data_IF_707660697626
#
_entry.id   IF_707660697626
#
_cell.length_a   1.000
_cell.length_b   1.000
_cell.length_c   1.000
_cell.angle_alpha   90.00
_cell.angle_beta   90.00
_cell.angle_gamma   90.00
#
_symmetry.space_group_name_H-M   'P 1'
#
loop_
_entity.id
_entity.type
_entity.pdbx_description
1 polymer ?
#
# COMPACT_ATOMS: atom_id res chain seq x y z
N UNK A 1 -12.53 -22.85 4.69
CA UNK A 1 -12.21 -21.66 3.54
C UNK A 1 -11.55 -21.37 3.90
N UNK A 2 -10.92 -20.59 5.14
CA UNK A 2 -10.29 -19.72 6.03
C UNK A 2 -9.02 -20.30 5.42
N UNK A 3 -8.16 -21.24 5.68
CA UNK A 3 -6.86 -21.90 5.61
C UNK A 3 -6.38 -21.84 4.17
N UNK A 4 -7.41 -22.01 3.37
CA UNK A 4 -7.03 -21.71 1.68
C UNK A 4 -6.43 -20.34 1.69
N UNK A 5 -7.29 -19.32 1.98
CA UNK A 5 -7.16 -18.07 2.31
C UNK A 5 -5.47 -17.41 2.47
N UNK A 6 -5.55 -18.13 3.85
CA UNK A 6 -4.17 -17.92 4.39
C UNK A 6 -2.67 -18.37 3.72
N UNK A 7 -3.31 -19.30 2.78
CA UNK A 7 -2.26 -20.19 2.01
C UNK A 7 -2.00 -19.76 0.57
N UNK A 8 -2.91 -18.99 -0.12
CA UNK A 8 -3.17 -18.20 -1.25
C UNK A 8 -1.66 -17.68 -1.33
N UNK A 9 -0.79 -17.16 -2.16
CA UNK A 9 0.32 -16.26 -1.85
C UNK A 9 -0.67 -15.05 -2.91
N UNK A 10 -0.11 -14.10 -1.77
CA UNK A 10 -0.70 -12.50 -1.82
C UNK A 10 -0.19 -11.86 -3.00
N UNK A 11 -0.73 -11.18 -3.83
CA UNK A 11 -0.47 -10.10 -4.90
C UNK A 11 0.72 -9.60 -4.47
N UNK A 12 2.21 -9.67 -5.37
CA UNK A 12 2.94 -9.16 -4.93
C UNK A 12 2.49 -7.09 -4.98
N UNK A 13 3.13 -6.54 -3.89
CA UNK A 13 3.13 -5.00 -4.34
C UNK A 13 3.27 -4.55 -5.42
N UNK A 14 2.84 -3.44 -6.47
CA UNK A 14 3.27 -2.53 -7.38
C UNK A 14 4.52 -1.77 -7.08
N UNK A 15 5.35 -1.64 -7.58
CA UNK A 15 7.00 -1.27 -7.12
C UNK A 15 6.94 -0.12 -8.63
N UNK A 16 7.84 0.83 -7.69
CA UNK A 16 7.92 2.19 -8.59
C UNK A 16 9.34 2.25 -8.65
N UNK A 17 9.81 1.69 -9.81
CA UNK A 17 11.75 2.35 -9.50
C UNK A 17 11.93 3.42 -10.07
N UNK A 18 12.71 4.20 -8.84
CA UNK A 18 13.00 5.85 -9.58
C UNK A 18 14.15 5.77 -10.67
N UNK A 19 14.65 4.96 -9.92
CA UNK A 19 16.38 4.37 -11.11
C UNK A 19 16.27 4.46 -12.42
N UNK A 20 15.29 2.93 -12.67
CA UNK A 20 14.52 2.44 -13.96
C UNK A 20 13.56 3.17 -14.75
N UNK A 21 13.54 4.47 -14.03
CA UNK A 21 12.16 5.22 -14.19
C UNK A 21 10.63 3.96 -14.56
N UNK A 22 10.56 2.85 -13.87
CA UNK A 22 9.82 1.94 -14.89
C UNK A 22 8.43 1.60 -13.68
N UNK A 23 7.34 1.08 -14.03
CA UNK A 23 7.09 0.51 -12.40
C UNK A 23 6.26 -0.73 -12.76
N UNK A 24 6.61 -1.75 -12.10
CA UNK A 24 6.47 -3.05 -12.23
C UNK A 24 5.30 -3.52 -12.08
N UNK A 25 4.51 -4.94 -12.10
CA UNK A 25 3.63 -5.25 -11.27
C UNK A 25 3.39 -6.89 -11.97
N UNK A 26 3.35 -8.13 -10.79
CA UNK A 26 2.98 -8.92 -11.16
C UNK A 26 1.73 -9.95 -10.93
N UNK A 27 1.22 -10.87 -12.07
CA UNK A 27 -0.11 -10.94 -11.60
C UNK A 27 0.17 -12.91 -12.13
N UNK A 28 -0.25 -13.43 -11.76
CA UNK A 28 0.28 -15.31 -11.80
C UNK A 28 1.44 -15.58 -12.19
N UNK A 29 2.44 -14.78 -12.24
CA UNK A 29 3.83 -15.56 -12.25
C UNK A 29 4.33 -15.02 -13.26
N UNK A 30 3.50 -13.67 -14.34
CA UNK A 30 4.22 -13.21 -15.11
C UNK A 30 4.19 -11.52 -14.46
N UNK A 31 5.55 -10.88 -15.61
CA UNK A 31 5.62 -9.65 -15.30
C UNK A 31 5.25 -9.00 -15.99
N UNK A 32 4.22 -7.94 -15.62
CA UNK A 32 4.05 -6.15 -16.49
C UNK A 32 4.50 -5.61 -16.10
N UNK A 33 5.03 -4.45 -16.73
CA UNK A 33 5.71 -3.57 -16.59
C UNK A 33 5.24 -2.28 -17.22
N UNK A 34 5.46 -1.12 -17.46
CA UNK A 34 5.74 0.61 -18.52
C UNK A 34 7.15 1.38 -17.76
N UNK A 35 7.02 2.08 -18.76
CA UNK A 35 7.83 2.72 -18.27
C UNK A 35 6.81 4.24 -17.65
N UNK A 36 7.84 4.71 -17.05
CA UNK A 36 7.30 5.90 -16.00
C UNK A 36 7.06 7.06 -16.81
N UNK A 37 8.16 7.36 -17.66
CA UNK A 37 7.69 8.77 -18.53
C UNK A 37 6.61 7.87 -20.07
N UNK A 38 5.88 8.76 -19.96
CA UNK A 38 4.50 8.70 -20.74
C UNK A 38 3.87 7.49 -20.39
N UNK A 39 3.81 6.67 -19.52
CA UNK A 39 2.83 6.00 -19.07
C UNK A 39 1.13 6.60 -19.29
N UNK A 40 0.48 5.97 -19.70
CA UNK A 40 -0.68 6.11 -19.62
C UNK A 40 -1.62 5.70 -18.57
N UNK A 41 -1.75 6.67 -17.24
CA UNK A 41 -2.87 6.48 -16.41
C UNK A 41 -3.99 7.69 -16.56
N UNK A 42 -5.16 6.99 -15.95
CA UNK A 42 -6.49 7.51 -16.14
C UNK A 42 -6.92 7.36 -14.59
N UNK A 43 -7.84 8.52 -14.29
CA UNK A 43 -8.40 8.51 -12.74
C UNK A 43 -9.91 8.79 -13.07
N UNK A 44 -10.85 7.97 -12.73
CA UNK A 44 -12.11 8.66 -13.13
C UNK A 44 -13.11 8.05 -11.88
N UNK A 45 -14.21 8.40 -11.74
CA UNK A 45 -15.06 8.23 -10.57
C UNK A 45 -16.71 7.19 -10.92
N UNK A 46 -17.22 6.64 -10.26
CA UNK A 46 -17.93 5.57 -9.92
C UNK A 46 -19.13 5.57 -8.58
N UNK A 47 -19.88 4.91 -8.91
CA UNK A 47 -21.22 4.91 -8.28
C UNK A 47 -21.18 3.43 -7.62
N UNK A 48 -21.15 3.02 -6.36
CA UNK A 48 -21.68 1.67 -5.83
C UNK A 48 -22.96 2.06 -5.02
N UNK A 49 -24.13 0.87 -5.60
CA UNK A 49 -25.38 1.09 -4.96
C UNK A 49 -25.23 0.32 -3.80
N UNK A 50 -25.86 -0.11 -2.63
CA UNK A 50 -25.64 -0.76 -1.95
C UNK A 50 -27.24 -0.59 -1.36
N UNK A 51 -27.89 -2.06 -0.69
CA UNK A 51 -29.42 -2.22 -0.34
C UNK A 51 -29.17 -1.43 1.08
N UNK A 52 -28.26 -1.21 2.09
CA UNK A 52 -27.99 -0.25 2.89
C UNK A 52 -27.73 1.20 3.41
N UNK A 53 -26.51 0.99 2.54
CA UNK A 53 -25.52 2.10 2.16
C UNK A 53 -25.92 3.56 1.49
N UNK A 54 -27.04 3.23 0.56
CA UNK A 54 -27.30 4.26 -0.52
C UNK A 54 -26.27 4.38 -1.76
N UNK A 55 -25.84 5.37 -2.24
CA UNK A 55 -24.99 5.63 -3.40
C UNK A 55 -23.85 6.31 -3.18
N UNK A 56 -23.09 5.40 -2.60
CA UNK A 56 -21.32 6.14 -2.34
C UNK A 56 -20.56 6.08 -3.85
N UNK A 57 -20.21 7.47 -3.82
CA UNK A 57 -19.46 7.66 -4.92
C UNK A 57 -17.86 7.07 -4.51
N UNK A 58 -17.64 6.59 -5.43
CA UNK A 58 -15.93 5.84 -5.28
C UNK A 58 -15.30 6.76 -6.33
N UNK A 59 -13.66 6.73 -6.46
CA UNK A 59 -12.88 7.18 -7.39
C UNK A 59 -11.58 6.15 -7.86
N UNK A 60 -11.28 5.83 -9.18
CA UNK A 60 -10.15 4.71 -9.40
C UNK A 60 -9.16 6.15 -9.94
N UNK A 61 -7.78 5.00 -9.50
CA UNK A 61 -6.78 5.70 -10.35
C UNK A 61 -5.92 4.25 -10.96
N UNK A 62 -6.35 4.22 -12.26
CA UNK A 62 -5.60 3.00 -13.10
C UNK A 62 -4.41 3.51 -14.21
N UNK A 63 -3.78 2.82 -14.26
CA UNK A 63 -2.46 2.56 -15.27
C UNK A 63 -2.84 1.69 -16.14
N UNK A 64 -1.87 1.71 -17.38
CA UNK A 64 -1.94 0.87 -18.71
C UNK A 64 -0.53 -0.11 -18.17
N UNK A 65 -0.26 -1.23 -18.04
CA UNK A 65 1.34 -1.73 -18.45
C UNK A 65 0.74 -2.78 -19.40
N UNK A 66 1.74 -3.10 -19.84
CA UNK A 66 2.22 -3.76 -20.71
C UNK A 66 3.22 -5.60 -20.25
N UNK A 67 2.86 -6.63 -20.69
CA UNK A 67 3.23 -8.28 -20.34
C UNK A 67 4.75 -7.75 -21.26
N UNK A 68 5.96 -8.12 -20.30
CA UNK A 68 7.33 -8.36 -20.21
C UNK A 68 7.40 -9.58 -21.52
N UNK A 69 7.78 -9.12 -22.74
CA UNK A 69 7.96 -9.83 -23.87
C UNK A 69 6.76 -9.59 -24.83
N UNK A 70 5.92 -9.13 -24.39
CA UNK A 70 4.45 -8.93 -24.96
C UNK A 70 3.90 -7.93 -25.19
N UNK A 71 4.14 -7.06 -25.97
CA UNK A 71 4.02 -5.93 -25.51
C UNK A 71 2.57 -5.22 -26.00
N UNK A 72 1.75 -6.01 -26.78
CA UNK A 72 0.09 -6.43 -27.31
C UNK A 72 -0.43 -7.00 -26.13
N UNK A 73 -0.05 -7.90 -24.71
CA UNK A 73 -0.81 -7.76 -24.02
C UNK A 73 -0.97 -6.87 -22.91
N UNK A 74 -2.04 -6.33 -22.74
CA UNK A 74 -2.01 -4.94 -21.57
C UNK A 74 -2.85 -5.54 -20.53
N UNK A 75 -2.23 -4.77 -19.64
CA UNK A 75 -3.61 -4.91 -18.19
C UNK A 75 -3.90 -3.61 -17.59
N UNK A 76 -4.85 -3.37 -17.50
CA UNK A 76 -5.14 -1.94 -16.39
C UNK A 76 -4.87 -2.40 -14.81
N UNK A 77 -4.36 -1.78 -14.06
CA UNK A 77 -3.84 -1.99 -12.91
C UNK A 77 -4.44 -0.53 -12.10
N UNK A 78 -5.28 -1.01 -11.14
CA UNK A 78 -5.40 0.31 -10.34
C UNK A 78 -3.97 0.73 -9.19
N UNK A 79 -3.37 1.55 -8.83
CA UNK A 79 -2.56 2.34 -8.27
C UNK A 79 -2.24 2.02 -7.00
N UNK A 80 -3.77 2.02 -6.40
CA UNK A 80 -4.17 2.76 -5.14
C UNK A 80 -5.86 1.66 -5.16
N UNK A 81 -6.22 1.46 -3.88
CA UNK A 81 -7.43 1.27 -3.53
C UNK A 81 -8.67 2.10 -3.95
N UNK A 82 -9.79 1.98 -5.05
CA UNK A 82 -10.50 2.81 -5.37
C UNK A 82 -11.61 2.84 -4.15
N UNK A 83 -12.16 1.81 -3.64
CA UNK A 83 -13.20 1.88 -2.50
C UNK A 83 -12.79 3.55 -1.05
N UNK A 84 -14.13 3.94 -1.48
CA UNK A 84 -13.74 4.87 -0.04
C UNK A 84 -12.51 6.24 -0.74
N UNK A 85 -12.21 6.46 -1.93
CA UNK A 85 -11.86 7.79 -2.07
C UNK A 85 -12.21 8.24 -3.39
N UNK A 86 -12.21 9.78 -3.15
CA UNK A 86 -12.76 10.78 -3.88
C UNK A 86 -11.81 10.97 -5.18
N UNK A 87 -12.70 11.48 -6.62
CA UNK A 87 -11.78 12.06 -7.35
C UNK A 87 -10.36 13.17 -7.14
N UNK A 88 -10.23 13.87 -5.96
CA UNK A 88 -9.43 14.51 -5.46
C UNK A 88 -8.54 13.92 -5.07
N UNK A 89 -8.65 12.74 -3.88
CA UNK A 89 -7.48 12.08 -3.27
C UNK A 89 -6.79 11.23 -4.03
N UNK A 90 -7.32 10.73 -5.67
CA UNK A 90 -7.11 10.08 -6.49
C UNK A 90 -6.17 11.06 -7.58
N UNK A 91 -6.30 11.98 -7.83
CA UNK A 91 -5.75 13.21 -8.37
C UNK A 91 -4.64 13.61 -7.12
N UNK A 92 -4.55 13.53 -6.20
CA UNK A 92 -3.35 14.07 -5.08
C UNK A 92 -2.86 12.66 -5.07
N UNK A 93 -3.22 11.49 -5.19
CA UNK A 93 -1.93 10.54 -5.16
C UNK A 93 -1.18 10.12 -6.20
N UNK A 94 -1.85 10.37 -7.45
CA UNK A 94 -1.09 10.67 -8.66
C UNK A 94 0.11 11.70 -8.76
N UNK A 95 0.05 12.91 -7.95
CA UNK A 95 0.85 14.08 -7.63
C UNK A 95 1.67 13.53 -6.89
N UNK A 96 1.46 12.78 -5.96
CA UNK A 96 2.27 11.97 -4.87
C UNK A 96 3.42 11.02 -5.84
N UNK A 97 2.85 10.29 -6.64
CA UNK A 97 3.42 9.25 -7.25
C UNK A 97 4.69 10.39 -8.33
N UNK A 98 4.16 10.83 -8.77
CA UNK A 98 4.80 11.74 -10.08
C UNK A 98 5.82 13.05 -8.94
N UNK A 99 5.26 13.54 -8.26
CA UNK A 99 6.87 14.29 -7.56
C UNK A 99 7.28 13.80 -6.85
N UNK A 100 7.26 11.96 -6.13
CA UNK A 100 8.20 11.46 -5.76
C UNK A 100 9.32 10.39 -7.18
N UNK A 101 8.59 10.00 -8.17
CA UNK A 101 9.38 9.65 -9.13
C UNK A 101 10.13 10.48 -9.62
N UNK A 102 10.02 12.11 -9.69
CA UNK A 102 10.40 12.89 -10.75
C UNK A 102 11.94 14.08 -9.56
N UNK A 103 11.28 14.21 -8.38
CA UNK A 103 12.38 15.11 -7.70
C UNK A 103 12.58 14.21 -6.75
N UNK A 104 12.26 13.27 -6.35
CA UNK A 104 13.56 12.06 -5.57
C UNK A 104 12.62 12.08 -3.67
N UNK A 105 13.01 11.20 -3.08
CA UNK A 105 12.12 10.81 -1.94
C UNK A 105 12.43 12.24 -0.93
N UNK A 106 11.27 11.32 -0.34
CA UNK A 106 10.65 12.35 1.06
C UNK A 106 11.47 12.21 2.19
N UNK A 107 11.15 13.64 2.82
CA UNK A 107 12.18 13.34 4.05
C UNK A 107 11.03 13.33 5.43
N UNK A 108 11.02 12.78 6.30
CA UNK A 108 10.30 12.77 7.84
C UNK A 108 10.88 14.04 8.55
N UNK A 109 10.25 14.28 9.85
CA UNK A 109 10.60 15.40 10.74
C UNK A 109 12.10 15.23 11.08
N UNK A 110 12.74 13.91 11.51
CA UNK A 110 14.41 13.32 11.48
C UNK A 110 15.09 13.72 10.56
N UNK A 111 14.62 14.27 8.98
CA UNK A 111 15.81 14.14 8.34
C UNK A 111 16.21 13.02 7.20
N UNK A 112 15.43 11.96 7.47
CA UNK A 112 15.10 10.72 6.96
C UNK A 112 14.73 10.34 5.61
N UNK A 113 14.66 10.00 4.40
CA UNK A 113 14.07 10.29 3.06
C UNK A 113 13.69 8.85 2.81
N UNK A 114 12.54 8.77 2.28
CA UNK A 114 11.50 7.92 2.01
C UNK A 114 11.73 6.36 1.51
N UNK A 115 13.50 6.17 0.88
CA UNK A 115 14.00 5.23 0.37
C UNK A 115 14.87 5.04 1.44
N UNK A 116 15.01 5.26 2.65
CA UNK A 116 16.14 4.66 4.22
C UNK A 116 14.89 3.91 4.85
N UNK A 117 15.89 2.73 5.16
CA UNK A 117 15.06 1.66 6.34
C UNK A 117 14.73 2.87 7.49
N UNK A 118 15.54 3.77 7.91
CA UNK A 118 15.27 4.16 9.13
C UNK A 118 13.74 5.27 8.81
N UNK A 119 13.29 6.00 7.58
CA UNK A 119 12.29 6.19 7.23
C UNK A 119 11.16 5.45 7.36
N UNK A 120 11.71 3.95 6.52
CA UNK A 120 10.44 2.92 7.08
C UNK A 120 9.71 2.60 7.82
N UNK A 121 10.27 2.40 8.92
CA UNK A 121 10.59 2.25 10.20
C UNK A 121 10.06 3.49 11.31
N UNK A 122 9.90 4.44 11.07
CA UNK A 122 9.45 6.11 11.17
C UNK A 122 7.51 5.39 11.05
N UNK A 123 7.73 5.32 9.72
CA UNK A 123 6.60 5.67 8.98
C UNK A 123 5.60 4.30 10.21
N UNK A 124 6.13 2.88 9.63
CA UNK A 124 5.68 1.67 10.49
C UNK A 124 5.47 1.80 11.98
N UNK A 125 6.48 2.54 13.00
CA UNK A 125 6.18 2.80 14.20
C UNK A 125 4.97 3.89 13.96
N UNK A 126 4.83 4.90 13.29
CA UNK A 126 3.90 6.15 13.29
C UNK A 126 2.44 5.70 12.97
N UNK A 127 2.32 4.50 12.38
CA UNK A 127 1.00 3.29 11.42
C UNK A 127 0.74 2.78 13.70
N UNK A 128 0.57 3.39 14.32
CA UNK A 128 -0.25 2.23 15.38
C UNK A 128 -0.76 0.79 15.01
N UNK A 129 0.03 0.10 15.51
CA UNK A 129 -0.81 -0.67 15.50
C UNK A 129 -1.70 -1.81 16.07
N UNK A 130 -2.84 -2.25 15.85
CA UNK A 130 -4.03 -2.19 16.33
C UNK A 130 -3.94 -2.83 17.63
N UNK A 131 -2.87 -3.41 18.28
CA UNK A 131 -2.89 -3.46 19.83
C UNK A 131 -1.80 -2.38 20.61
N UNK A 132 -1.29 -1.21 19.62
CA UNK A 132 -0.99 -0.26 20.45
C UNK A 132 -2.52 0.95 20.95
N UNK A 133 -3.47 0.63 19.87
CA UNK A 133 -4.31 1.37 19.86
C UNK A 133 -5.30 0.94 21.66
N UNK A 134 -5.82 0.05 21.80
CA UNK A 134 -6.16 -0.12 23.61
C UNK A 134 -5.23 0.16 24.28
N UNK A 135 -4.01 0.33 24.28
CA UNK A 135 -3.00 0.77 24.98
C UNK A 135 -2.87 2.50 25.24
N UNK A 136 -3.30 2.75 24.25
CA UNK A 136 -3.46 4.63 23.73
C UNK A 136 -4.41 5.03 24.47
N UNK A 137 -5.77 4.40 23.97
CA UNK A 137 -6.96 4.31 24.71
C UNK A 137 -7.06 4.55 26.16
N UNK A 138 -6.52 3.32 26.44
CA UNK A 138 -6.23 3.47 27.84
C UNK A 138 -5.42 4.68 29.02
N UNK A 139 -4.49 4.76 28.31
CA UNK A 139 -3.52 6.02 28.48
C UNK A 139 -4.48 7.48 28.37
N UNK A 140 -5.25 7.63 27.44
CA UNK A 140 -6.25 8.75 27.65
C UNK A 140 -7.36 8.89 28.57
N UNK A 141 -7.50 7.28 28.81
CA UNK A 141 -8.89 7.36 30.06
C UNK A 141 -7.99 7.94 31.37
N UNK A 142 -6.85 7.09 31.40
CA UNK A 142 -5.66 7.66 32.99
C UNK A 142 -5.26 9.41 32.96
N UNK A 143 -5.28 9.23 31.37
CA UNK A 143 -4.90 11.31 31.07
C UNK A 143 -6.23 12.18 31.74
N UNK A 144 -7.46 11.44 31.12
CA UNK A 144 -8.68 12.44 31.32
C UNK A 144 -9.21 12.16 33.40
N UNK A 145 -9.25 10.93 33.73
CA UNK A 145 -9.30 10.90 34.71
C UNK A 145 -8.02 11.41 35.46
N UNK A 146 -7.01 11.85 35.66
CA UNK A 146 -5.83 12.77 36.26
C UNK A 146 -6.46 14.46 35.99
N UNK A 147 -6.68 14.57 35.14
CA UNK A 147 -6.80 15.99 34.79
C UNK A 147 -8.36 16.61 34.88
N UNK A 148 -9.30 15.06 35.11
CA UNK A 148 -10.52 15.90 35.54
C UNK A 148 -10.88 15.98 36.90
N UNK A 149 -9.26 14.74 37.86
CA UNK A 149 -10.03 15.10 39.13
C UNK A 149 -10.70 13.57 39.86
N UNK A 150 -10.55 12.52 38.93
CA UNK A 150 -11.31 11.75 38.49
C UNK A 150 -13.27 11.66 37.99
N UNK A 151 -13.40 12.65 37.44
CA UNK A 151 -14.91 13.00 37.05
C UNK A 151 -14.72 12.63 35.60
N UNK A 152 -16.00 11.96 35.18
CA UNK A 152 -15.94 10.64 33.60
C UNK A 152 -15.06 10.11 33.69
N UNK A 153 -14.62 9.30 34.77
CA UNK A 153 -14.06 8.13 34.63
C UNK A 153 -14.74 6.83 33.77
N UNK A 154 -14.21 6.73 32.94
CA UNK A 154 -14.96 5.25 32.40
C UNK A 154 -16.60 5.87 31.86
N UNK A 155 -16.39 6.99 30.53
CA UNK A 155 -17.42 6.41 30.02
C UNK A 155 -18.05 5.84 29.45
N UNK A 156 -19.59 5.32 29.21
CA UNK A 156 -19.72 4.65 28.44
C UNK A 156 -18.81 4.09 27.03
N UNK A 157 -19.29 5.10 26.51
CA UNK A 157 -17.93 5.30 24.75
C UNK A 157 -16.84 4.33 25.54
N UNK A 158 -16.16 4.99 26.46
CA UNK A 158 -14.99 4.06 26.69
C UNK A 158 -14.75 3.00 26.89
N UNK A 159 -16.13 2.02 27.98
CA UNK A 159 -16.11 1.28 28.25
C UNK A 159 -16.44 0.48 27.06
N UNK A 160 -17.07 0.86 25.79
CA UNK A 160 -17.57 -0.06 24.93
C UNK A 160 -16.55 -0.27 23.53
N UNK A 161 -15.81 0.96 23.76
CA UNK A 161 -14.26 0.88 22.94
C UNK A 161 -13.38 -0.04 23.56
N UNK A 162 -13.24 0.14 24.73
CA UNK A 162 -12.49 -1.35 25.25
C UNK A 162 -12.85 -2.46 24.98
N UNK A 163 -14.14 -2.84 25.45
CA UNK A 163 -14.53 -4.02 24.97
C UNK A 163 -14.70 -4.37 23.63
N UNK A 164 -15.19 -3.60 22.81
CA UNK A 164 -14.61 -3.84 21.51
C UNK A 164 -12.95 -4.03 20.93
N UNK A 165 -11.93 -3.44 21.55
CA UNK A 165 -10.69 -4.07 21.66
C UNK A 165 -10.05 -5.00 21.68
N UNK A 166 -10.84 -5.47 22.96
CA UNK A 166 -10.55 -6.76 23.75
C UNK A 166 -11.19 -7.57 22.99
N UNK A 167 -12.12 -7.81 22.29
CA UNK A 167 -13.09 -8.76 21.79
C UNK A 167 -12.52 -9.17 20.19
N UNK A 168 -12.25 -7.76 19.86
CA UNK A 168 -11.50 -8.29 18.46
C UNK A 168 -10.18 -8.15 18.51
N UNK A 169 -9.73 -8.40 19.73
CA UNK A 169 -8.16 -8.57 19.61
C UNK A 169 -7.41 -9.85 19.22
N UNK A 170 -8.35 -11.26 19.14
CA UNK A 170 -7.92 -12.19 18.67
C UNK A 170 -8.17 -12.32 16.87
N UNK A 171 -8.69 -11.73 16.07
CA UNK A 171 -8.68 -11.56 15.18
C UNK A 171 -8.09 -10.28 14.45
N UNK A 172 -7.92 -9.78 14.84
CA UNK A 172 -6.38 -8.76 14.95
C UNK A 172 -4.96 -9.22 15.11
N UNK A 173 -4.73 -9.60 15.88
CA UNK A 173 -3.50 -10.46 15.95
C UNK A 173 -3.48 -11.70 15.08
N UNK A 174 -4.90 -12.45 14.15
CA UNK A 174 -4.36 -13.22 13.49
C UNK A 174 -4.42 -12.46 12.01
N UNK A 175 -5.09 -11.91 11.74
CA UNK A 175 -4.46 -10.56 10.56
C UNK A 175 -3.26 -10.11 10.24
N UNK A 176 -3.11 -9.91 11.53
CA UNK A 176 -1.56 -9.03 11.60
C UNK A 176 -0.67 -10.25 11.48
N UNK A 177 -0.96 -11.56 11.70
CA UNK A 177 -0.19 -12.64 11.47
C UNK A 177 0.42 -13.38 10.43
N UNK A 178 -1.43 -13.45 9.65
CA UNK A 178 -1.32 -13.48 7.95
C UNK A 178 -0.60 -12.30 7.39
N UNK A 179 -1.33 -11.48 7.64
CA UNK A 179 -0.04 -9.71 6.89
C UNK A 179 1.08 -10.16 6.55
N UNK A 180 1.96 -10.87 8.18
CA UNK A 180 3.41 -10.48 8.14
C UNK A 180 3.66 -12.07 7.48
N UNK A 181 2.98 -12.98 7.15
CA UNK A 181 3.30 -14.26 6.75
C UNK A 181 3.36 -14.02 4.92
N UNK A 182 2.04 -13.36 4.54
CA UNK A 182 2.24 -12.82 2.77
C UNK A 182 2.85 -12.07 2.68
N UNK A 183 3.28 -10.46 3.78
CA UNK A 183 4.31 -9.95 3.25
C UNK A 183 5.65 -10.53 3.54
N UNK A 184 6.21 -11.47 3.99
CA UNK A 184 7.33 -12.83 3.83
C UNK A 184 7.59 -12.95 2.46
N UNK A 185 6.48 -13.84 2.34
CA UNK A 185 6.48 -14.43 0.74
C UNK A 185 6.76 -13.16 -0.38
N UNK A 186 5.57 -12.46 -0.73
CA UNK A 186 5.75 -11.63 -1.28
C UNK A 186 7.08 -10.66 -1.82
N UNK A 187 7.72 -10.54 -0.30
CA UNK A 187 9.33 -10.32 -0.83
C UNK A 187 10.20 -11.05 -1.65
N UNK A 188 9.97 -12.21 -1.28
CA UNK A 188 10.77 -13.81 -1.96
C UNK A 188 10.36 -13.72 -3.06
N UNK A 189 9.35 -13.13 -4.08
CA UNK A 189 8.79 -14.25 -5.17
C UNK A 189 9.24 -13.34 -6.32
N UNK A 190 9.52 -11.79 -6.40
CA UNK A 190 9.85 -11.18 -7.39
C UNK A 190 10.69 -11.81 -8.55
N UNK A 191 10.90 -11.33 -10.00
CA UNK A 191 11.40 -12.12 -10.60
C UNK A 191 12.87 -11.75 -10.51
N UNK A 192 13.95 -12.86 -11.16
CA UNK A 192 15.15 -12.22 -10.53
C UNK A 192 15.76 -10.89 -11.54
N UNK A 193 15.16 -10.87 -12.36
CA UNK A 193 15.12 -9.42 -13.35
C UNK A 193 14.70 -8.25 -12.71
N UNK A 194 13.59 -8.53 -11.97
CA UNK A 194 13.33 -7.15 -10.73
C UNK A 194 14.34 -7.19 -9.75
N UNK A 195 14.30 -8.10 -9.47
CA UNK A 195 15.32 -7.99 -8.33
C UNK A 195 16.96 -7.24 -8.16
N UNK A 196 17.39 -8.19 -9.72
CA UNK A 196 18.68 -7.47 -9.74
C UNK A 196 18.34 -5.60 -9.84
N UNK A 197 17.27 -5.20 -10.47
CA UNK A 197 16.97 -3.43 -10.76
C UNK A 197 16.60 -2.96 -9.73
N UNK A 198 16.61 -3.80 -8.07
CA UNK A 198 16.19 -3.45 -7.26
C UNK A 198 17.57 -2.93 -6.59
N UNK A 199 18.56 -3.53 -6.83
CA UNK A 199 20.30 -3.47 -6.48
C UNK A 199 20.13 -2.17 -6.28
N UNK A 200 21.22 -1.41 -5.30
CA UNK A 200 21.62 -0.19 -5.97
C UNK A 200 22.66 -0.14 -6.93
N UNK A 201 23.48 -1.64 -6.80
CA UNK A 201 23.99 -1.79 -7.68
C UNK A 201 24.13 -2.17 -9.37
N UNK A 202 22.60 -2.40 -9.27
CA UNK A 202 21.74 -3.29 -9.73
C UNK A 202 21.81 -2.70 -11.22
N UNK A 203 21.68 -3.17 -13.03
CA UNK A 203 21.23 -2.75 -13.97
C UNK A 203 20.72 -1.27 -14.36
N UNK A 204 20.67 0.03 -14.69
CA UNK A 204 19.71 0.84 -15.00
C UNK A 204 19.00 1.23 -16.24
N UNK A 205 19.56 0.01 -17.26
CA UNK A 205 18.69 -0.32 -18.47
C UNK A 205 17.07 -0.67 -18.13
N UNK A 206 15.98 0.04 -18.95
CA UNK A 206 14.71 -0.40 -18.90
C UNK A 206 14.87 -1.76 -19.82
N UNK A 207 13.23 -1.96 -18.92
CA UNK A 207 12.95 -3.21 -19.66
C UNK A 207 12.16 -3.21 -20.79
N UNK A 208 11.98 -2.20 -20.94
CA UNK A 208 11.43 -1.60 -22.53
C UNK A 208 12.88 -1.52 -23.56
N UNK A 209 13.83 -1.38 -23.00
CA UNK A 209 14.86 -1.23 -23.77
C UNK A 209 15.81 -2.52 -24.21
N UNK A 210 15.55 -3.53 -23.45
CA UNK A 210 16.02 -4.72 -23.60
C UNK A 210 14.63 -5.32 -24.68
N UNK A 211 13.61 -5.10 -24.71
CA UNK A 211 12.14 -5.64 -25.31
C UNK A 211 12.52 -5.25 -27.08
N UNK A 212 13.00 -4.14 -27.13
CA UNK A 212 13.62 -3.62 -28.28
C UNK A 212 14.82 -4.36 -28.56
N UNK A 213 15.72 -4.52 -28.32
CA UNK A 213 16.65 -5.38 -28.05
C UNK A 213 16.80 -6.59 -28.90
N UNK A 214 16.28 -7.41 -27.85
CA UNK A 214 15.69 -8.49 -28.27
C UNK A 214 14.68 -8.50 -30.15
N UNK A 215 14.30 -7.68 -30.19
CA UNK A 215 13.64 -7.35 -31.72
C UNK A 215 14.65 -6.90 -33.05
N UNK A 216 15.44 -6.66 -32.77
CA UNK A 216 16.68 -6.64 -33.66
C UNK A 216 17.44 -7.68 -34.05
#
# INVERSE_FOLDING_TARGET
PFLWEVLRPMPLPILLNRRTRELYFEQDGELYHSPWDGIAAATYSFGTVGPYTGGMRHAALEALLHRFGHPKEQVLINLGSPIGKSLEMQLGFWEYLRTYMDKGPWFDAQGNHSESDAFIQSLLASRQGKGQWTRLQWRLIVKDYKTNKGRNFLSYSDFMLLLGGILFSPINALQNFTYAIAKRRARSQWPTLVKERLRPDGPSNRLVDLERAEKQ
#
